data_IF_036818930578
#
_entry.id   IF_036818930578
#
_cell.length_a   1.000
_cell.length_b   1.000
_cell.length_c   1.000
_cell.angle_alpha   90.00
_cell.angle_beta   90.00
_cell.angle_gamma   90.00
#
_symmetry.space_group_name_H-M   'P 1'
#
loop_
_entity.id
_entity.type
_entity.pdbx_description
1 polymer ?
#
# COMPACT_ATOMS: atom_id res chain seq x y z
N UNK A 1 13.06 -16.05 -20.25
CA UNK A 1 13.64 -15.24 -19.10
C UNK A 1 12.60 -15.54 -17.80
N UNK A 2 11.33 -15.95 -18.16
CA UNK A 2 11.00 -16.35 -16.69
C UNK A 2 11.19 -17.18 -15.53
N UNK A 3 12.15 -18.54 -15.98
CA UNK A 3 12.53 -19.42 -15.11
C UNK A 3 12.92 -19.13 -14.81
N UNK A 4 14.50 -17.98 -15.15
CA UNK A 4 15.39 -17.58 -14.52
C UNK A 4 15.20 -16.54 -13.28
N UNK A 5 14.10 -15.80 -13.30
CA UNK A 5 14.05 -15.11 -12.51
C UNK A 5 12.89 -15.64 -11.27
N UNK A 6 12.16 -16.45 -11.36
CA UNK A 6 11.25 -17.55 -10.86
C UNK A 6 12.03 -17.91 -9.88
N UNK A 7 11.92 -18.24 -8.44
CA UNK A 7 12.21 -18.69 -7.29
C UNK A 7 11.45 -20.05 -7.69
N UNK A 8 13.37 -20.86 -7.66
CA UNK A 8 12.51 -22.55 -7.72
C UNK A 8 11.66 -22.91 -7.02
N UNK A 9 11.23 -22.84 -5.78
CA UNK A 9 10.36 -23.41 -5.17
C UNK A 9 9.05 -22.73 -5.43
N UNK A 10 8.68 -22.11 -6.51
CA UNK A 10 7.36 -21.47 -6.69
C UNK A 10 6.25 -22.78 -7.28
N UNK A 11 5.16 -22.53 -6.56
CA UNK A 11 4.48 -24.34 -7.06
C UNK A 11 2.94 -23.39 -7.39
N UNK A 12 2.69 -22.30 -7.31
CA UNK A 12 1.50 -21.63 -7.50
C UNK A 12 1.24 -20.25 -7.42
N UNK A 13 0.20 -19.40 -7.55
CA UNK A 13 -0.55 -18.12 -7.62
C UNK A 13 -0.24 -17.07 -8.82
N UNK A 14 -0.18 -15.79 -8.43
CA UNK A 14 0.15 -14.84 -9.62
C UNK A 14 1.00 -14.64 -10.02
N UNK A 15 2.34 -14.28 -9.14
CA UNK A 15 3.80 -13.80 -9.07
C UNK A 15 4.44 -15.12 -8.11
N UNK A 16 5.86 -14.66 -8.49
CA UNK A 16 6.60 -15.29 -7.61
C UNK A 16 8.00 -14.44 -7.38
N UNK A 17 8.42 -14.67 -5.74
CA UNK A 17 9.26 -14.32 -5.35
C UNK A 17 10.17 -14.45 -6.14
N UNK A 18 11.66 -13.13 -6.49
CA UNK A 18 12.45 -13.51 -7.39
C UNK A 18 13.39 -14.26 -6.48
N UNK A 19 14.18 -14.99 -7.62
CA UNK A 19 15.20 -16.26 -7.23
C UNK A 19 16.42 -15.57 -6.86
N UNK A 20 16.61 -15.77 -5.75
CA UNK A 20 17.82 -14.97 -4.70
C UNK A 20 19.20 -15.82 -4.78
N UNK A 21 18.80 -17.38 -5.39
CA UNK A 21 19.27 -18.64 -4.90
C UNK A 21 20.38 -18.85 -5.83
N UNK A 22 21.21 -18.50 -6.86
CA UNK A 22 22.06 -18.10 -7.61
C UNK A 22 22.62 -16.96 -8.16
N UNK A 23 24.08 -17.09 -8.13
CA UNK A 23 24.29 -15.56 -8.47
C UNK A 23 23.83 -15.29 -9.80
N UNK A 24 23.61 -16.13 -11.17
CA UNK A 24 22.90 -15.33 -12.13
C UNK A 24 21.87 -15.20 -11.96
N UNK A 25 20.74 -15.65 -11.40
CA UNK A 25 19.68 -15.37 -10.85
C UNK A 25 19.29 -13.86 -10.67
N UNK A 26 20.30 -13.50 -9.30
CA UNK A 26 20.51 -11.95 -8.74
C UNK A 26 21.10 -10.98 -10.06
N UNK A 27 22.36 -11.16 -10.72
CA UNK A 27 22.66 -10.71 -11.61
C UNK A 27 21.55 -10.36 -12.64
N UNK A 28 20.63 -11.69 -13.56
CA UNK A 28 19.82 -11.06 -14.11
C UNK A 28 18.52 -9.88 -13.77
N UNK A 29 18.47 -9.81 -12.38
CA UNK A 29 17.58 -9.45 -11.85
C UNK A 29 18.01 -8.30 -11.08
N UNK A 30 19.61 -7.71 -10.81
CA UNK A 30 20.25 -6.61 -11.05
C UNK A 30 20.15 -5.73 -12.45
N UNK A 31 20.57 -6.39 -13.04
CA UNK A 31 20.77 -5.73 -14.14
C UNK A 31 18.99 -5.35 -15.52
N UNK A 32 18.31 -6.11 -14.55
CA UNK A 32 16.47 -5.28 -14.53
C UNK A 32 16.35 -4.28 -14.47
N UNK A 33 16.86 -3.95 -13.15
CA UNK A 33 16.47 -2.33 -12.03
C UNK A 33 17.91 -1.53 -12.48
N UNK A 34 19.12 -1.97 -13.16
CA UNK A 34 20.04 -1.25 -13.71
C UNK A 34 19.45 -0.27 -14.92
N UNK A 35 18.72 -1.37 -16.10
CA UNK A 35 18.12 -0.85 -17.81
C UNK A 35 16.90 0.19 -16.87
N UNK A 36 16.27 -0.52 -15.97
CA UNK A 36 15.17 0.51 -15.68
C UNK A 36 15.49 1.96 -15.12
N UNK A 37 16.52 1.82 -14.40
CA UNK A 37 16.69 3.10 -13.69
C UNK A 37 17.33 4.09 -14.85
N UNK A 38 18.11 3.46 -15.22
CA UNK A 38 19.26 4.34 -16.13
C UNK A 38 17.81 5.13 -17.58
N UNK A 39 16.78 4.28 -17.14
CA UNK A 39 15.90 4.88 -18.00
C UNK A 39 15.20 5.68 -17.72
N UNK A 40 14.66 5.45 -16.00
CA UNK A 40 13.74 6.23 -15.76
C UNK A 40 13.89 7.07 -14.52
N UNK A 41 15.50 7.49 -14.02
CA UNK A 41 16.32 7.72 -13.09
C UNK A 41 16.78 9.15 -13.88
N UNK A 42 16.79 9.44 -14.95
CA UNK A 42 17.69 10.41 -15.63
C UNK A 42 16.90 12.15 -15.10
N UNK A 43 18.39 12.77 -15.55
CA UNK A 43 17.92 14.12 -14.76
C UNK A 43 17.05 15.09 -15.84
N UNK A 44 17.32 14.45 -16.96
CA UNK A 44 16.46 15.30 -17.69
C UNK A 44 14.83 15.33 -17.91
N UNK A 45 14.55 13.68 -17.38
CA UNK A 45 12.80 13.00 -17.19
C UNK A 45 12.51 12.45 -18.71
N UNK A 46 13.27 12.39 -19.76
CA UNK A 46 12.91 11.76 -21.09
C UNK A 46 12.01 10.92 -21.00
N UNK A 47 12.01 9.99 -20.81
CA UNK A 47 10.84 8.82 -20.53
C UNK A 47 10.18 8.97 -19.17
N UNK A 48 9.59 9.79 -18.52
CA UNK A 48 9.17 10.07 -17.17
C UNK A 48 10.36 9.81 -15.49
N UNK A 49 9.94 9.86 -14.67
CA UNK A 49 10.61 9.79 -13.30
C UNK A 49 10.24 8.11 -12.79
N UNK A 50 10.74 6.77 -12.39
CA UNK A 50 10.57 6.41 -11.32
C UNK A 50 10.58 6.61 -10.03
N UNK A 51 10.03 7.93 -9.16
CA UNK A 51 10.26 8.11 -8.04
C UNK A 51 10.32 7.14 -6.74
N UNK A 52 9.20 6.39 -6.72
CA UNK A 52 9.14 5.06 -6.35
C UNK A 52 9.04 3.66 -6.69
N UNK A 53 10.16 3.37 -5.83
CA UNK A 53 10.08 1.40 -6.19
C UNK A 53 9.23 0.58 -5.43
N UNK A 54 8.18 0.28 -5.65
CA UNK A 54 6.81 -0.53 -4.95
C UNK A 54 7.88 -2.07 -5.23
N UNK A 55 8.04 -2.70 -4.12
CA UNK A 55 8.98 -3.82 -4.24
C UNK A 55 7.91 -5.24 -4.13
N UNK A 56 7.22 -5.56 -5.42
CA UNK A 56 6.32 -6.62 -5.56
C UNK A 56 4.82 -6.08 -5.00
N UNK A 57 4.01 -7.18 -5.06
CA UNK A 57 3.03 -6.93 -4.39
C UNK A 57 2.29 -7.51 -3.00
N UNK A 58 1.68 -6.83 -2.11
CA UNK A 58 1.01 -7.52 -1.22
C UNK A 58 1.91 -8.74 -0.49
N UNK A 59 2.88 -8.47 -0.21
CA UNK A 59 4.06 -9.88 0.12
C UNK A 59 3.69 -10.44 1.34
N UNK A 60 3.12 -9.87 2.24
CA UNK A 60 2.05 -11.01 2.99
C UNK A 60 1.29 -11.63 2.70
N UNK A 61 0.85 -11.59 1.64
CA UNK A 61 -0.11 -12.46 0.87
C UNK A 61 0.52 -13.52 0.55
N UNK A 62 1.39 -13.99 0.25
CA UNK A 62 2.84 -14.74 -0.22
C UNK A 62 2.62 -16.07 -1.13
N UNK A 63 1.13 -16.47 -0.35
CA UNK A 63 0.75 -17.84 -1.80
C UNK A 63 0.86 -16.96 -2.92
N UNK A 64 -0.14 -16.23 -3.41
CA UNK A 64 -0.06 -15.68 -4.75
C UNK A 64 0.63 -14.37 -5.64
N UNK A 65 1.16 -13.66 -4.07
CA UNK A 65 2.06 -12.43 -4.91
C UNK A 65 3.20 -12.94 -4.93
N UNK A 66 3.69 -13.57 -3.79
CA UNK A 66 5.79 -13.74 -3.93
C UNK A 66 6.03 -14.80 -3.56
N UNK A 67 5.02 -15.87 -4.46
CA UNK A 67 5.11 -17.68 -3.86
C UNK A 67 6.71 -17.44 -3.74
N UNK A 68 7.05 -18.58 -2.89
CA UNK A 68 8.48 -19.24 -3.29
C UNK A 68 8.12 -20.67 -2.53
N UNK A 69 6.97 -21.11 -1.96
CA UNK A 69 6.60 -22.64 -1.67
C UNK A 69 6.84 -21.89 -0.38
N UNK A 70 6.21 -23.03 1.00
CA UNK A 70 6.31 -22.32 2.55
C UNK A 70 7.42 -22.82 2.93
N UNK A 71 7.97 -21.63 3.37
CA UNK A 71 9.13 -21.16 3.93
C UNK A 71 8.77 -20.56 5.45
N UNK A 72 9.96 -20.71 6.57
CA UNK A 72 9.85 -20.39 7.44
C UNK A 72 9.72 -18.41 7.10
N UNK A 73 9.25 -17.64 8.60
CA UNK A 73 9.19 -16.13 8.40
C UNK A 73 10.44 -15.64 7.86
N UNK A 74 11.56 -15.93 8.70
CA UNK A 74 12.73 -15.42 8.37
C UNK A 74 13.55 -16.10 6.92
N UNK A 75 13.09 -16.99 6.56
CA UNK A 75 13.66 -17.59 5.53
C UNK A 75 13.33 -16.47 4.10
N UNK A 76 11.99 -16.42 4.07
CA UNK A 76 11.21 -15.71 3.29
C UNK A 76 11.02 -14.35 3.52
N UNK A 77 11.52 -13.28 4.49
CA UNK A 77 11.72 -12.14 5.00
C UNK A 77 13.28 -11.73 4.26
N UNK A 78 14.13 -12.69 4.49
CA UNK A 78 15.55 -12.89 4.00
C UNK A 78 16.01 -12.43 2.79
N UNK A 79 15.10 -13.52 1.74
CA UNK A 79 14.90 -13.61 0.46
C UNK A 79 14.41 -12.23 -0.13
N UNK A 80 13.03 -11.65 0.88
CA UNK A 80 12.61 -10.61 0.45
C UNK A 80 13.43 -8.90 0.35
N UNK A 81 14.04 -9.17 1.56
CA UNK A 81 15.12 -7.84 2.14
C UNK A 81 16.15 -7.65 1.04
N UNK A 82 16.81 -8.75 0.41
CA UNK A 82 17.62 -8.87 -0.47
C UNK A 82 17.28 -8.52 -1.93
N UNK A 83 16.26 -8.79 -1.63
CA UNK A 83 15.40 -8.09 -3.28
C UNK A 83 15.28 -6.69 -3.62
N UNK A 84 15.15 -5.77 -2.36
CA UNK A 84 14.77 -4.93 -1.82
C UNK A 84 16.19 -3.79 -1.89
N UNK A 85 16.92 -4.40 -1.03
CA UNK A 85 18.55 -4.00 -1.43
C UNK A 85 19.12 -4.05 -2.83
N UNK A 86 18.88 -4.64 -3.43
CA UNK A 86 19.72 -4.64 -4.98
C UNK A 86 18.74 -4.03 -5.42
N UNK A 87 17.58 -3.66 -5.34
CA UNK A 87 17.17 -2.61 -6.01
C UNK A 87 17.30 -1.11 -5.78
N UNK A 88 17.35 -0.80 -4.00
CA UNK A 88 18.09 0.08 -3.51
C UNK A 88 19.26 0.72 -3.70
N UNK A 89 20.33 -0.25 -4.12
CA UNK A 89 22.12 -0.48 -4.43
C UNK A 89 21.82 0.45 -5.63
N UNK A 90 21.32 0.12 -6.80
CA UNK A 90 21.47 0.09 -7.97
C UNK A 90 20.51 1.46 -8.20
N UNK A 91 19.27 1.62 -8.01
CA UNK A 91 18.14 3.11 -8.29
C UNK A 91 19.14 4.32 -7.92
N UNK A 92 19.77 4.33 -6.72
CA UNK A 92 20.29 4.98 -5.96
C UNK A 92 21.49 6.04 -6.37
N UNK A 93 22.04 5.00 -7.20
CA UNK A 93 23.65 5.13 -8.14
C UNK A 93 22.81 6.54 -9.19
N UNK A 94 21.69 6.41 -9.84
CA UNK A 94 20.94 7.31 -10.85
C UNK A 94 19.98 8.30 -9.81
N UNK A 95 19.14 8.29 -9.08
CA UNK A 95 18.67 9.19 -8.63
C UNK A 95 18.64 8.99 -7.12
N UNK A 96 20.18 10.13 -6.35
CA UNK A 96 19.62 9.83 -4.60
C UNK A 96 18.85 10.00 -4.02
N UNK A 97 17.59 10.84 -4.34
CA UNK A 97 15.79 10.65 -3.79
C UNK A 97 14.90 9.27 -4.36
N UNK A 98 15.73 8.27 -5.13
CA UNK A 98 14.63 7.47 -5.31
C UNK A 98 14.44 6.53 -4.14
N UNK A 99 13.04 5.83 -3.90
CA UNK A 99 12.48 5.47 -2.82
C UNK A 99 12.18 3.87 -3.16
N UNK A 100 12.97 3.08 -2.37
CA UNK A 100 12.06 1.78 -2.20
C UNK A 100 11.79 1.38 -1.20
N UNK A 101 10.17 0.80 -1.78
CA UNK A 101 9.27 1.05 -0.66
C UNK A 101 8.81 -0.93 -0.53
N UNK A 102 8.52 -1.50 0.53
CA UNK A 102 8.26 -2.63 0.62
C UNK A 102 6.46 -2.90 0.75
N UNK A 103 6.26 -3.54 -0.20
CA UNK A 103 3.89 -3.63 -0.68
C UNK A 103 3.62 -4.39 0.63
N UNK A 104 2.71 -4.24 1.48
CA UNK A 104 2.00 -4.47 2.36
C UNK A 104 0.41 -4.56 2.12
N UNK A 105 -0.41 -5.90 2.93
CA UNK A 105 -2.17 -5.49 2.86
C UNK A 105 -2.05 -4.95 4.21
N UNK A 106 -3.74 -4.22 4.50
CA UNK A 106 -4.31 -4.09 6.14
C UNK A 106 -4.16 -5.29 7.26
N UNK A 107 -3.88 -6.48 6.97
CA UNK A 107 -3.25 -7.46 7.72
C UNK A 107 -1.96 -7.09 8.73
N UNK A 108 -2.52 -6.73 9.87
CA UNK A 108 -1.54 -5.51 11.00
C UNK A 108 -0.91 -7.24 11.53
N UNK A 109 -1.43 -7.60 12.57
CA UNK A 109 -1.86 -9.11 13.77
C UNK A 109 -2.62 -9.98 13.50
N UNK A 110 -3.62 -10.41 12.57
CA UNK A 110 -4.06 -11.29 12.28
C UNK A 110 -3.89 -11.21 10.39
N UNK A 111 -3.91 -12.51 10.19
CA UNK A 111 -3.83 -13.10 8.71
C UNK A 111 -5.17 -13.02 8.55
N UNK A 112 -5.78 -11.99 7.46
CA UNK A 112 -7.14 -11.73 6.98
C UNK A 112 -7.60 -13.51 5.87
N UNK A 113 -6.64 -13.72 5.13
CA UNK A 113 -7.43 -15.10 4.30
C UNK A 113 -6.18 -16.29 4.76
N UNK A 114 -6.65 -16.83 5.53
CA UNK A 114 -5.88 -17.86 5.73
C UNK A 114 -5.38 -19.28 5.04
N UNK A 115 -5.91 -19.33 3.76
CA UNK A 115 -5.60 -20.06 2.58
C UNK A 115 -4.76 -19.34 1.54
N UNK A 116 -4.52 -18.36 1.89
CA UNK A 116 -3.47 -17.36 0.86
C UNK A 116 -2.26 -16.66 1.36
N UNK A 117 -2.40 -16.69 2.65
CA UNK A 117 -1.55 -16.06 3.76
C UNK A 117 -0.98 -16.62 4.76
N UNK A 118 0.76 -16.15 4.88
CA UNK A 118 1.03 -17.44 6.45
C UNK A 118 1.77 -16.59 7.39
N UNK A 119 1.86 -15.25 6.40
CA UNK A 119 2.29 -14.01 7.27
C UNK A 119 1.74 -12.96 7.63
N UNK A 120 1.78 -11.95 8.90
CA UNK A 120 1.14 -10.64 8.65
C UNK A 120 2.09 -9.97 8.53
N UNK A 121 1.24 -8.37 8.46
CA UNK A 121 2.05 -7.55 7.90
C UNK A 121 3.83 -7.36 8.90
N UNK A 122 2.58 -6.73 9.96
CA UNK A 122 3.66 -6.78 11.10
C UNK A 122 4.96 -7.70 11.41
N UNK A 123 4.69 -8.79 11.07
CA UNK A 123 5.94 -10.17 11.33
C UNK A 123 6.89 -9.25 10.24
N UNK A 124 6.55 -9.37 8.98
CA UNK A 124 7.19 -8.80 7.88
C UNK A 124 8.06 -7.60 8.18
N UNK A 125 7.59 -7.06 8.26
CA UNK A 125 7.93 -5.56 8.59
C UNK A 125 8.93 -5.57 9.80
N UNK A 126 8.61 -6.42 11.30
CA UNK A 126 9.16 -6.50 12.27
C UNK A 126 10.96 -6.65 11.88
N UNK A 127 10.99 -7.83 11.20
CA UNK A 127 11.90 -8.95 10.67
C UNK A 127 12.90 -7.76 9.65
N UNK A 128 12.28 -7.16 8.86
CA UNK A 128 12.81 -6.13 7.95
C UNK A 128 13.43 -5.31 8.76
N UNK A 129 13.20 -4.68 9.69
CA UNK A 129 13.73 -3.47 10.75
C UNK A 129 14.94 -4.77 11.38
N UNK A 130 15.10 -5.93 11.54
CA UNK A 130 15.88 -6.63 12.41
C UNK A 130 16.84 -6.64 11.35
N UNK A 131 16.78 -7.22 9.98
CA UNK A 131 17.55 -7.27 9.02
C UNK A 131 18.46 -6.07 8.51
N UNK A 132 17.75 -4.74 8.54
CA UNK A 132 18.02 -3.58 7.80
C UNK A 132 19.59 -3.25 9.27
N UNK A 133 18.83 -3.21 9.96
CA UNK A 133 19.77 -3.02 11.54
C UNK A 133 21.02 -3.45 11.68
N UNK A 134 21.19 -5.46 11.43
CA UNK A 134 22.14 -6.35 11.54
C UNK A 134 22.98 -6.07 10.14
N UNK A 135 22.65 -6.13 9.13
CA UNK A 135 23.22 -6.09 7.74
C UNK A 135 23.77 -4.72 7.14
N UNK A 136 23.52 -3.77 8.01
CA UNK A 136 23.37 -1.94 7.50
C UNK A 136 22.26 -1.42 6.40
N UNK A 137 21.52 -0.70 7.77
CA UNK A 137 20.45 0.12 7.27
C UNK A 137 20.57 0.99 6.35
N UNK A 138 19.49 0.59 5.26
CA UNK A 138 19.19 1.43 3.94
C UNK A 138 17.92 2.31 4.20
N UNK A 139 17.24 3.20 3.25
CA UNK A 139 16.44 3.91 3.85
C UNK A 139 15.12 3.44 2.83
N UNK A 140 14.55 2.39 3.31
CA UNK A 140 13.29 1.84 2.63
C UNK A 140 11.92 1.99 3.17
N UNK A 141 10.89 2.43 2.95
CA UNK A 141 9.70 2.64 3.23
C UNK A 141 8.58 1.83 3.15
N UNK A 142 7.31 2.07 3.41
CA UNK A 142 6.32 1.20 2.86
C UNK A 142 5.29 1.24 2.22
N UNK A 143 5.12 0.31 1.01
CA UNK A 143 3.69 0.94 0.26
C UNK A 143 2.93 -0.01 0.84
N UNK A 144 1.57 1.17 1.65
CA UNK A 144 0.49 0.14 2.20
C UNK A 144 -0.71 -0.08 1.96
N UNK A 145 -1.59 -1.54 2.12
CA UNK A 145 -2.73 -0.90 1.54
C UNK A 145 -3.92 -0.88 2.64
N UNK A 146 -4.75 -0.04 2.69
CA UNK A 146 -4.87 0.27 3.86
C UNK A 146 -7.02 -0.22 3.54
N UNK A 147 -7.21 -0.69 2.79
CA UNK A 147 -8.66 -1.41 2.47
C UNK A 147 -9.43 -1.62 3.84
N UNK A 148 -10.80 -1.36 3.64
CA UNK A 148 -11.72 -1.73 4.71
C UNK A 148 -11.79 -3.69 5.34
N UNK A 149 -11.49 -3.73 6.28
CA UNK A 149 -11.28 -4.94 7.44
C UNK A 149 -12.07 -6.10 6.37
N UNK A 150 -13.32 -5.66 6.00
CA UNK A 150 -14.27 -6.19 4.75
C UNK A 150 -14.42 -5.69 3.05
N UNK A 151 -14.06 -6.18 2.52
CA UNK A 151 -13.85 -5.56 1.17
C UNK A 151 -15.20 -4.74 0.48
N UNK A 152 -16.26 -5.96 0.91
CA UNK A 152 -17.57 -4.90 0.68
C UNK A 152 -18.41 -4.07 1.24
N UNK A 153 -17.48 -3.70 2.73
CA UNK A 153 -18.18 -2.85 3.42
C UNK A 153 -17.86 -1.75 2.99
N UNK A 154 -18.70 -0.21 2.96
CA UNK A 154 -18.53 0.93 2.31
C UNK A 154 -18.22 2.16 3.56
N UNK A 155 -18.80 1.31 4.62
CA UNK A 155 -18.37 2.77 5.74
C UNK A 155 -16.84 1.73 6.53
N UNK A 156 -15.94 2.49 6.12
CA UNK A 156 -14.67 2.58 6.64
C UNK A 156 -14.29 3.07 8.05
N UNK A 157 -15.48 3.74 8.88
CA UNK A 157 -15.29 4.28 9.90
C UNK A 157 -15.69 3.11 11.21
N UNK A 158 -16.57 2.36 10.49
CA UNK A 158 -17.24 1.26 11.42
C UNK A 158 -16.59 -0.05 11.24
N UNK A 159 -15.24 -0.16 10.76
CA UNK A 159 -14.24 -1.46 10.85
C UNK A 159 -14.01 -2.11 12.36
N UNK A 160 -14.49 -3.42 12.70
CA UNK A 160 -14.59 -3.69 14.36
C UNK A 160 -13.16 -4.17 14.79
N UNK A 161 -12.36 -4.65 14.22
CA UNK A 161 -11.47 -5.26 14.66
C UNK A 161 -9.95 -4.29 14.12
N UNK A 162 -10.34 -2.87 13.46
CA UNK A 162 -9.22 -1.80 13.46
C UNK A 162 -9.17 -1.16 14.59
N UNK A 163 -8.97 -1.80 15.83
CA UNK A 163 -8.54 -0.82 17.01
C UNK A 163 -7.33 0.22 17.07
N UNK A 164 -7.38 1.13 17.75
CA UNK A 164 -6.29 2.33 17.58
C UNK A 164 -4.67 1.35 18.75
N UNK A 165 -4.66 0.69 18.56
CA UNK A 165 -3.60 -0.16 19.35
C UNK A 165 -2.80 -0.70 18.55
N UNK A 166 -1.06 -0.28 18.62
CA UNK A 166 -0.54 -1.02 18.11
C UNK A 166 -0.62 -2.70 18.00
N UNK A 167 -1.12 -2.88 18.70
CA UNK A 167 -1.48 -4.48 18.84
C UNK A 167 -2.63 -4.88 17.94
N UNK A 168 -3.46 -3.64 17.16
CA UNK A 168 -5.01 -4.00 16.53
C UNK A 168 -4.66 -5.16 14.94
N UNK A 169 -5.62 -6.33 15.15
CA UNK A 169 -5.83 -6.88 13.72
C UNK A 169 -5.88 -6.43 12.68
N UNK A 170 -5.65 -5.22 12.16
CA UNK A 170 -6.09 -4.35 10.64
C UNK A 170 -5.90 -3.56 10.84
N UNK A 171 -5.06 -2.63 10.10
CA UNK A 171 -4.81 -1.45 9.87
C UNK A 171 -5.70 -0.78 8.53
N UNK A 172 -6.50 -0.57 9.00
CA UNK A 172 -7.65 0.49 7.39
C UNK A 172 -7.97 1.32 7.38
N UNK A 173 -8.29 2.41 7.11
CA UNK A 173 -8.38 3.73 6.99
C UNK A 173 -9.13 4.28 8.28
N UNK A 174 -9.95 3.27 8.92
CA UNK A 174 -10.33 4.10 10.50
C UNK A 174 -9.19 3.99 11.27
N UNK A 175 -8.08 3.41 11.46
CA UNK A 175 -7.19 3.36 12.62
C UNK A 175 -5.50 3.33 12.14
N UNK A 176 -5.59 4.37 10.93
CA UNK A 176 -4.09 4.85 10.16
C UNK A 176 -3.37 5.61 11.17
N UNK A 177 -3.97 5.91 12.42
CA UNK A 177 -2.70 6.85 13.41
C UNK A 177 -2.06 5.45 14.07
N UNK A 178 -2.26 4.42 14.24
CA UNK A 178 -1.44 2.98 13.83
C UNK A 178 -0.21 3.23 13.23
N UNK A 179 -0.17 3.36 12.08
CA UNK A 179 0.83 3.17 11.02
C UNK A 179 1.28 4.50 10.93
N UNK A 180 1.07 5.66 11.63
CA UNK A 180 1.74 6.97 11.49
C UNK A 180 2.48 6.80 12.95
N UNK A 181 1.99 6.26 13.73
CA UNK A 181 2.58 6.03 14.66
C UNK A 181 3.70 5.33 15.01
N UNK A 182 3.77 4.19 14.18
CA UNK A 182 5.05 3.11 13.78
C UNK A 182 5.62 4.02 13.08
N UNK A 183 5.40 4.89 11.82
CA UNK A 183 6.73 5.51 11.43
C UNK A 183 7.35 6.31 12.26
N UNK A 184 6.53 7.13 13.15
CA UNK A 184 7.50 8.12 14.33
C UNK A 184 8.18 7.79 14.95
N UNK A 185 7.71 6.41 15.43
CA UNK A 185 8.00 5.72 16.46
C UNK A 185 9.99 5.52 16.25
N UNK A 186 11.09 5.79 17.08
CA UNK A 186 12.34 5.61 16.59
C UNK A 186 12.82 4.73 16.07
N UNK A 187 12.49 3.39 16.88
CA UNK A 187 12.67 2.01 16.57
C UNK A 187 12.81 1.78 14.91
N UNK A 188 11.59 2.34 14.18
CA UNK A 188 11.21 2.37 12.95
C UNK A 188 11.98 3.23 11.95
N UNK A 189 12.57 4.01 12.11
CA UNK A 189 13.15 5.48 11.70
C UNK A 189 14.47 4.74 10.76
N UNK A 190 14.85 4.93 9.85
CA UNK A 190 16.13 4.66 9.75
C UNK A 190 17.17 5.34 9.86
N UNK A 191 18.40 4.52 10.82
CA UNK A 191 19.01 5.03 11.43
C UNK A 191 18.79 5.88 12.16
N UNK A 192 17.24 5.44 13.26
CA UNK A 192 17.06 6.38 14.30
C UNK A 192 16.95 7.33 14.05
N UNK A 193 16.38 8.20 13.29
CA UNK A 193 16.27 9.46 13.23
C UNK A 193 15.65 9.77 11.92
N UNK A 194 15.60 9.62 10.85
CA UNK A 194 15.05 9.44 9.48
C UNK A 194 13.69 8.80 9.66
N UNK A 195 12.06 9.38 9.58
CA UNK A 195 11.18 9.01 9.30
C UNK A 195 11.34 8.43 7.74
N UNK A 196 10.99 6.95 7.88
CA UNK A 196 10.29 5.98 6.54
C UNK A 196 9.04 6.32 6.03
N UNK A 197 9.66 6.84 4.92
CA UNK A 197 7.96 6.90 3.96
C UNK A 197 6.73 5.83 3.88
N UNK A 198 5.77 6.58 4.05
CA UNK A 198 4.40 5.50 4.23
C UNK A 198 3.62 5.98 3.25
N UNK A 199 3.50 5.38 2.35
CA UNK A 199 2.33 5.92 1.19
C UNK A 199 1.03 4.45 1.56
N UNK A 200 -0.29 5.32 1.04
CA UNK A 200 -1.28 4.39 1.12
C UNK A 200 -1.00 3.90 -0.66
N UNK A 201 -0.20 3.18 -1.12
CA UNK A 201 -0.33 2.91 -2.64
C UNK A 201 -1.33 2.42 -3.08
N UNK A 202 -1.89 1.30 -2.58
CA UNK A 202 -3.40 0.84 -2.80
C UNK A 202 -4.19 0.85 -2.19
N UNK A 203 -4.97 1.57 -2.17
CA UNK A 203 -6.60 2.01 -1.17
C UNK A 203 -7.65 2.04 -2.00
N UNK A 204 -9.03 1.37 -1.61
CA UNK A 204 -10.00 1.84 -2.22
C UNK A 204 -11.29 1.69 -1.49
N UNK A 205 -12.59 2.03 -1.31
CA UNK A 205 -13.82 1.78 -0.64
C UNK A 205 -14.58 0.98 -2.10
N UNK A 206 -15.47 0.07 -1.57
CA UNK A 206 -16.08 -0.69 -2.50
C UNK A 206 -17.38 0.24 -2.58
N UNK A 207 -18.08 0.11 -3.59
CA UNK A 207 -19.76 0.93 -3.31
C UNK A 207 -20.22 -0.46 -4.58
N UNK A 208 -21.35 -0.91 -3.25
CA UNK A 208 -21.40 -2.40 -3.34
C UNK A 208 -22.50 -2.46 -4.49
N UNK A 209 -23.22 -1.03 -4.74
CA UNK A 209 -24.35 -1.14 -5.77
C UNK A 209 -23.94 -0.02 -6.65
N UNK A 210 -24.07 0.13 -7.43
CA UNK A 210 -24.78 1.80 -8.29
C UNK A 210 -26.03 2.52 -7.41
N UNK A 211 -26.52 2.14 -6.46
CA UNK A 211 -27.95 3.00 -6.16
C UNK A 211 -26.73 4.32 -4.69
N UNK A 212 -27.70 5.59 -5.22
CA UNK A 212 -27.52 6.91 -4.99
C UNK A 212 -26.13 6.49 -3.01
N UNK A 213 -27.17 5.67 -2.28
CA UNK A 213 -27.00 5.51 -1.02
C UNK A 213 -25.50 4.63 -0.63
N UNK A 214 -24.93 3.92 -1.40
CA UNK A 214 -23.48 3.21 -1.67
C UNK A 214 -22.20 4.39 -2.31
N UNK A 215 -22.74 5.23 -3.31
CA UNK A 215 -22.32 6.22 -3.56
C UNK A 215 -21.43 7.37 -2.99
N UNK A 216 -22.61 7.64 -1.96
CA UNK A 216 -22.40 8.36 -0.80
C UNK A 216 -21.40 7.57 0.42
N UNK A 217 -21.95 6.45 0.77
CA UNK A 217 -21.34 6.44 1.69
C UNK A 217 -19.38 5.90 1.17
N UNK A 218 -19.52 5.68 -0.29
CA UNK A 218 -18.17 5.28 -1.05
C UNK A 218 -17.16 7.05 -0.85
N UNK A 219 -18.36 7.47 -1.09
CA UNK A 219 -17.72 9.17 -0.70
C UNK A 219 -17.46 9.71 0.11
N UNK A 220 -17.90 9.73 1.26
CA UNK A 220 -17.75 9.85 3.02
C UNK A 220 -16.64 8.61 3.12
N UNK A 221 -16.38 7.81 2.94
CA UNK A 221 -15.34 7.13 3.32
C UNK A 221 -13.91 7.57 2.80
N UNK A 222 -14.40 8.71 1.42
CA UNK A 222 -12.45 8.57 1.24
C UNK A 222 -12.76 10.10 1.74
N UNK A 223 -13.38 11.08 2.18
CA UNK A 223 -13.52 11.90 2.55
C UNK A 223 -13.02 11.91 3.82
N UNK A 224 -13.38 10.90 5.13
CA UNK A 224 -12.77 10.31 5.95
C UNK A 224 -11.50 10.25 5.85
N UNK A 225 -10.90 9.20 5.32
CA UNK A 225 -9.53 8.90 4.84
C UNK A 225 -8.70 9.78 4.68
N UNK A 226 -9.05 10.98 3.69
CA UNK A 226 -8.69 12.36 3.24
C UNK A 226 -8.04 13.19 4.51
N UNK A 227 -9.27 13.21 5.49
CA UNK A 227 -9.21 13.64 6.72
C UNK A 227 -7.72 13.39 7.62
N UNK A 228 -8.02 12.33 7.91
CA UNK A 228 -7.98 11.34 8.32
C UNK A 228 -5.27 11.52 8.19
N UNK A 229 -5.26 11.17 6.90
CA UNK A 229 -4.04 11.43 5.97
C UNK A 229 -3.51 12.64 6.05
N UNK A 230 -4.49 14.20 6.06
CA UNK A 230 -3.72 14.84 5.87
C UNK A 230 -3.51 15.69 7.20
N UNK A 231 -3.73 15.15 8.38
CA UNK A 231 -3.95 15.21 9.89
C UNK A 231 -2.36 14.67 10.60
N UNK A 232 -2.39 13.42 9.96
CA UNK A 232 -0.77 12.48 10.33
C UNK A 232 0.09 12.56 9.77
N UNK A 233 0.96 12.88 10.24
CA UNK A 233 2.82 13.28 10.04
C UNK A 233 3.53 12.13 9.62
N UNK A 234 2.54 10.75 10.23
CA UNK A 234 3.47 9.65 9.53
C UNK A 234 3.21 9.00 8.37
N UNK A 235 1.99 9.63 7.70
CA UNK A 235 1.36 9.20 6.52
C UNK A 235 2.00 10.34 5.44
N UNK A 236 2.51 9.81 4.13
CA UNK A 236 3.05 10.64 3.14
C UNK A 236 2.40 10.90 1.80
N UNK A 237 1.10 9.91 1.86
CA UNK A 237 0.09 10.31 0.66
C UNK A 237 -0.77 9.02 0.33
N UNK A 238 -1.82 9.28 -0.66
CA UNK A 238 -2.75 8.55 -1.20
C UNK A 238 -3.15 7.88 -2.51
N UNK A 239 -3.00 6.32 -2.81
CA UNK A 239 -3.32 6.71 -4.30
C UNK A 239 -4.03 5.56 -4.19
N UNK A 240 -5.30 6.44 -5.11
CA UNK A 240 -6.35 5.67 -4.74
C UNK A 240 -6.73 4.22 -5.97
N UNK A 241 -7.06 3.10 -4.93
CA UNK A 241 -7.38 2.29 -6.54
C UNK A 241 -9.03 2.38 -6.81
N UNK A 242 -9.68 2.04 -7.50
CA UNK A 242 -9.27 2.01 -9.45
C UNK A 242 -9.62 3.56 -9.98
N UNK A 243 -9.19 3.59 -10.93
CA UNK A 243 -10.23 4.91 -11.86
C UNK A 243 -11.32 4.37 -12.26
N UNK A 244 -11.40 3.31 -12.90
CA UNK A 244 -12.85 2.99 -13.39
C UNK A 244 -13.32 1.68 -12.42
N UNK A 245 -13.91 1.05 -12.30
CA UNK A 245 -14.41 -0.19 -12.19
C UNK A 245 -14.22 -1.35 -12.63
N UNK A 246 -13.55 -2.09 -12.31
CA UNK A 246 -13.23 -3.45 -13.11
C UNK A 246 -13.70 -4.62 -12.66
N UNK A 247 -14.39 -5.07 -14.19
CA UNK A 247 -14.60 -6.57 -13.28
C UNK A 247 -13.75 -7.85 -12.94
N UNK A 248 -12.73 -7.29 -13.07
CA UNK A 248 -11.98 -8.48 -12.31
C UNK A 248 -11.17 -7.92 -10.85
N UNK A 249 -11.91 -6.79 -10.51
CA UNK A 249 -11.51 -6.56 -9.10
C UNK A 249 -12.35 -7.12 -8.08
N UNK A 250 -13.69 -8.03 -8.34
CA UNK A 250 -14.71 -8.44 -7.75
C UNK A 250 -15.60 -7.25 -6.87
N UNK A 251 -15.00 -5.96 -7.23
CA UNK A 251 -15.61 -5.12 -5.83
C UNK A 251 -15.69 -3.96 -7.28
N UNK A 252 -16.33 -2.69 -6.92
CA UNK A 252 -16.57 -1.95 -7.70
C UNK A 252 -15.80 -0.05 -6.75
N UNK A 253 -14.41 -0.17 -6.73
CA UNK A 253 -13.46 0.91 -5.99
C UNK A 253 -13.40 2.12 -7.05
N UNK A 254 -13.57 1.71 -8.34
CA UNK A 254 -13.26 3.37 -9.51
C UNK A 254 -13.79 4.51 -8.50
N UNK A 255 -13.13 5.67 -9.07
CA UNK A 255 -13.78 6.53 -8.70
C UNK A 255 -14.46 7.04 -9.91
N UNK A 256 -14.86 6.18 -11.38
CA UNK A 256 -16.08 6.23 -12.01
C UNK A 256 -16.91 4.71 -12.47
N UNK A 257 -17.25 4.87 -13.00
CA UNK A 257 -18.42 3.58 -13.47
C UNK A 257 -17.72 2.81 -13.81
N UNK A 258 -18.44 1.22 -14.25
CA UNK A 258 -17.39 0.66 -15.23
C UNK A 258 -17.31 1.59 -17.41
N UNK A 259 -15.90 1.24 -17.37
CA UNK A 259 -15.63 1.84 -19.25
C UNK A 259 -16.56 0.65 -19.86
N UNK A 260 -17.83 0.51 -19.93
CA UNK A 260 -18.42 -0.39 -20.91
C UNK A 260 -19.64 0.96 -21.62
N UNK A 261 -20.54 0.01 -22.58
CA UNK A 261 -21.65 0.53 -23.24
C UNK A 261 -23.03 1.36 -22.38
N UNK A 262 -22.97 0.69 -20.77
CA UNK A 262 -23.94 0.91 -20.20
C UNK A 262 -23.78 1.68 -19.43
N UNK A 263 -22.46 2.05 -18.85
CA UNK A 263 -21.93 2.76 -18.19
C UNK A 263 -21.21 4.18 -18.35
N UNK A 264 -20.33 3.56 -19.85
CA UNK A 264 -19.28 4.98 -20.35
C UNK A 264 -18.76 5.69 -19.23
N UNK A 265 -18.13 4.78 -18.44
CA UNK A 265 -17.07 5.36 -17.07
C UNK A 265 -17.81 7.01 -16.55
N UNK A 266 -18.62 6.95 -16.48
CA UNK A 266 -19.27 8.04 -15.44
C UNK A 266 -19.10 8.07 -13.89
N UNK A 267 -18.43 9.53 -13.70
CA UNK A 267 -18.07 9.78 -12.35
C UNK A 267 -19.01 9.05 -11.48
N UNK A 268 -18.75 9.20 -10.41
CA UNK A 268 -19.14 8.58 -9.17
C UNK A 268 -19.00 9.81 -8.07
N UNK A 269 -19.97 10.00 -6.71
CA UNK A 269 -19.88 11.46 -6.12
C UNK A 269 -18.44 11.05 -5.58
N UNK A 270 -17.86 9.88 -5.23
CA UNK A 270 -16.50 9.78 -4.84
C UNK A 270 -15.32 10.52 -5.37
N UNK A 271 -15.37 10.58 -7.40
CA UNK A 271 -14.69 11.49 -8.14
C UNK A 271 -14.71 13.17 -7.32
N UNK A 272 -15.62 14.25 -7.13
CA UNK A 272 -16.15 15.02 -6.43
C UNK A 272 -15.16 15.14 -5.20
N UNK A 273 -15.57 14.31 -4.45
CA UNK A 273 -14.36 14.33 -2.62
C UNK A 273 -12.56 13.85 -3.15
N UNK A 274 -12.81 13.10 -4.46
CA UNK A 274 -10.97 13.30 -5.12
C UNK A 274 -10.43 14.58 -5.08
N UNK A 275 -11.09 15.12 -6.44
CA UNK A 275 -11.19 16.15 -7.24
C UNK A 275 -10.75 17.54 -5.87
N UNK A 276 -11.48 17.77 -5.00
CA UNK A 276 -11.32 18.77 -4.02
C UNK A 276 -10.69 18.10 -3.00
N UNK A 277 -10.39 17.03 -2.49
CA UNK A 277 -9.08 16.70 -1.10
C UNK A 277 -7.94 17.88 -1.83
N UNK A 278 -7.87 18.51 -1.10
CA UNK A 278 -6.35 19.16 -0.95
C UNK A 278 -6.30 20.41 -1.31
N UNK A 279 -7.31 20.88 -1.44
CA UNK A 279 -7.85 22.49 -2.28
C UNK A 279 -9.25 23.52 -1.34
N UNK A 280 -9.22 24.77 -1.81
CA UNK A 280 -10.06 25.48 -0.83
C UNK A 280 -11.62 25.16 -1.25
N UNK A 281 -12.12 24.50 -1.65
CA UNK A 281 -13.54 23.83 -1.71
C UNK A 281 -13.66 22.71 -0.63
N UNK A 282 -12.55 22.17 -0.54
CA UNK A 282 -12.64 20.50 0.60
C UNK A 282 -13.57 20.55 1.65
N UNK A 283 -13.47 21.86 2.30
CA UNK A 283 -14.02 22.00 3.71
C UNK A 283 -15.72 22.15 4.06
N UNK A 284 -16.00 23.00 2.85
CA UNK A 284 -17.22 23.64 2.66
C UNK A 284 -18.01 21.72 2.10
N UNK A 285 -17.39 21.42 0.73
CA UNK A 285 -17.57 20.36 -0.17
C UNK A 285 -18.08 19.09 1.28
N UNK A 286 -17.43 18.77 2.33
CA UNK A 286 -16.91 17.56 2.60
C UNK A 286 -18.23 17.38 4.45
N UNK A 287 -18.39 18.77 4.49
CA UNK A 287 -19.32 18.87 5.90
C UNK A 287 -20.70 17.98 5.49
N UNK A 288 -20.84 17.80 4.14
CA UNK A 288 -22.46 17.20 3.74
C UNK A 288 -22.32 15.53 4.18
N UNK A 289 -20.62 15.18 4.62
CA UNK A 289 -20.84 13.80 4.73
C UNK A 289 -20.66 13.19 6.30
N UNK A 290 -20.69 14.26 7.08
CA UNK A 290 -20.49 14.41 8.78
C UNK A 290 -21.66 13.76 8.92
N UNK A 291 -23.46 14.01 8.98
CA UNK A 291 -23.97 13.26 9.25
C UNK A 291 -24.44 11.99 9.00
N UNK A 292 -23.30 11.32 7.93
CA UNK A 292 -23.57 9.83 7.54
C UNK A 292 -22.20 9.09 8.19
N UNK A 293 -21.10 9.82 8.28
CA UNK A 293 -20.81 9.17 9.24
C UNK A 293 -20.71 8.85 10.88
N UNK A 294 -21.83 10.03 10.92
CA UNK A 294 -22.27 10.18 12.69
C UNK A 294 -21.34 10.89 13.95
N UNK A 295 -20.38 11.73 13.15
CA UNK A 295 -19.57 12.93 14.14
C UNK A 295 -20.26 14.46 13.80
N UNK A 296 -19.89 15.43 14.47
CA UNK A 296 -20.59 16.82 14.39
C UNK A 296 -19.78 17.75 13.61
N UNK A 297 -18.24 16.99 13.46
CA UNK A 297 -16.66 17.78 12.84
C UNK A 297 -15.70 16.64 12.32
N UNK A 298 -15.31 17.91 12.05
CA UNK A 298 -14.01 16.75 11.51
C UNK A 298 -13.00 17.00 12.80
N UNK A 299 -12.77 18.11 13.37
CA UNK A 299 -11.66 17.84 14.17
C UNK A 299 -11.83 16.42 15.41
N UNK A 300 -13.17 15.82 15.64
CA UNK A 300 -13.03 14.54 16.38
C UNK A 300 -12.07 13.77 15.61
N UNK A 301 -11.64 13.70 14.55
CA UNK A 301 -10.84 12.48 13.74
C UNK A 301 -9.70 12.81 13.28
N UNK A 302 -8.99 14.28 13.56
CA UNK A 302 -7.95 15.20 12.80
C UNK A 302 -7.23 15.47 14.24
N UNK A 303 -7.69 15.09 15.62
CA UNK A 303 -6.77 15.77 17.15
C UNK A 303 -6.68 14.30 17.13
N UNK A 304 -5.86 13.19 17.15
CA UNK A 304 -5.57 12.15 17.82
C UNK A 304 -4.21 12.18 18.19
#
# INVERSE_FOLDING_TARGET
MGALLQHPDYERGVYTMPNMTTLKSVNCYAAAFDFLAKRYCTADNRYGRIAHWIMHNEVDGCIDWTNMGVKPLTVFTDTYIKSMRICYNIVRQYDKQAEVLGSFTHSWTQIANVGWWLYTSKEIIDLLNVYSRVEGDFQWGLAYHSYSQDLTNPCVWIDPNATFSMDTQFITFKNLEVLSKWALTKENKYKGTIKRSVWLSEAGVNSPTYSDEDFQKQAASLAFAWKKINALEGIDGLQWHNWFDHPGDGACFGLRKYLDESYRGEAKPVWEVYRKAGTNEEDEYFEQFLPLIGIPDWNIIENF
#
